data_IF_536988755767
#
_entry.id   IF_536988755767
#
_cell.length_a   1.000
_cell.length_b   1.000
_cell.length_c   1.000
_cell.angle_alpha   90.00
_cell.angle_beta   90.00
_cell.angle_gamma   90.00
#
_symmetry.space_group_name_H-M   'P 1'
#
loop_
_entity.id
_entity.type
_entity.pdbx_description
1 polymer ?
#
# COMPACT_ATOMS: atom_id res chain seq x y z
N UNK A 1 -17.59 -8.68 -5.52
CA UNK A 1 -17.64 -8.37 -7.35
C UNK A 1 -16.76 -6.48 -7.54
N UNK A 2 -17.37 -5.85 -6.69
CA UNK A 2 -16.74 -4.68 -6.79
C UNK A 2 -15.51 -4.39 -6.25
N UNK A 3 -14.93 -4.63 -5.42
CA UNK A 3 -13.79 -4.95 -4.78
C UNK A 3 -12.23 -5.21 -5.92
N UNK A 4 -12.84 -6.25 -6.66
CA UNK A 4 -12.26 -6.76 -7.55
C UNK A 4 -11.57 -5.97 -8.60
N UNK A 5 -12.78 -5.05 -8.98
CA UNK A 5 -12.55 -3.98 -10.19
C UNK A 5 -11.95 -3.03 -9.73
N UNK A 6 -12.33 -2.25 -8.41
CA UNK A 6 -11.75 -1.56 -7.70
C UNK A 6 -9.91 -1.98 -7.73
N UNK A 7 -9.84 -3.39 -7.58
CA UNK A 7 -8.13 -3.74 -7.30
C UNK A 7 -7.75 -3.61 -8.58
N UNK A 8 -8.39 -3.81 -9.54
CA UNK A 8 -7.50 -3.66 -11.12
C UNK A 8 -7.48 -2.79 -11.76
N UNK A 9 -8.27 -1.63 -11.12
CA UNK A 9 -8.15 -0.04 -11.51
C UNK A 9 -7.35 0.53 -10.85
N UNK A 10 -6.62 0.47 -10.01
CA UNK A 10 -6.03 0.81 -8.89
C UNK A 10 -4.49 0.30 -9.80
N UNK A 11 -4.11 -1.35 -9.83
CA UNK A 11 -3.34 -1.91 -10.46
C UNK A 11 -3.03 -0.92 -12.11
N UNK A 12 -3.97 -0.74 -12.43
CA UNK A 12 -4.13 0.05 -14.11
C UNK A 12 -3.14 1.19 -13.66
N UNK A 13 -3.84 2.14 -13.09
CA UNK A 13 -3.32 3.21 -12.52
C UNK A 13 -1.92 2.91 -12.32
N UNK A 14 -1.33 2.57 -11.71
CA UNK A 14 0.24 2.07 -10.89
C UNK A 14 0.84 1.87 -12.12
N UNK A 15 0.45 0.87 -13.11
CA UNK A 15 1.26 0.30 -14.68
C UNK A 15 1.63 1.71 -15.24
N UNK A 16 0.54 3.00 -15.44
CA UNK A 16 0.53 3.75 -16.06
C UNK A 16 1.32 4.76 -15.36
N UNK A 17 1.23 5.08 -14.19
CA UNK A 17 2.27 5.80 -13.39
C UNK A 17 3.52 5.18 -13.51
N UNK A 18 4.09 4.42 -13.54
CA UNK A 18 5.22 3.39 -13.41
C UNK A 18 5.89 3.72 -14.44
N UNK A 19 5.07 3.62 -15.42
CA UNK A 19 5.87 3.72 -17.28
C UNK A 19 6.08 5.13 -17.95
N UNK A 20 5.87 5.81 -16.73
CA UNK A 20 6.11 7.15 -17.02
C UNK A 20 7.00 7.54 -15.93
N UNK A 21 7.86 7.14 -14.88
CA UNK A 21 8.84 6.86 -14.17
C UNK A 21 9.92 6.74 -14.81
N UNK A 22 11.01 7.26 -15.08
CA UNK A 22 12.30 6.85 -15.40
C UNK A 22 12.76 6.60 -13.96
N UNK A 23 13.29 5.55 -13.23
CA UNK A 23 13.98 5.43 -12.16
C UNK A 23 15.59 6.28 -11.99
N UNK A 24 15.04 7.82 -11.70
CA UNK A 24 15.69 8.04 -10.59
C UNK A 24 16.11 7.17 -9.42
N UNK A 25 16.77 6.64 -9.12
CA UNK A 25 16.58 5.67 -7.71
C UNK A 25 16.96 6.83 -6.43
N UNK A 26 16.11 7.33 -6.04
CA UNK A 26 15.52 7.87 -4.97
C UNK A 26 16.82 7.41 -3.17
N UNK A 27 17.96 7.21 -3.27
CA UNK A 27 18.71 6.40 -2.55
C UNK A 27 18.15 7.89 -1.34
N UNK A 28 17.74 7.22 -0.62
CA UNK A 28 17.73 8.02 1.18
C UNK A 28 15.65 8.31 1.10
N UNK A 29 14.94 7.52 0.76
CA UNK A 29 13.70 7.49 1.31
C UNK A 29 14.54 6.52 3.21
N UNK A 30 14.13 7.83 3.85
CA UNK A 30 14.06 7.16 5.59
C UNK A 30 13.09 6.06 5.63
N UNK A 31 13.46 5.30 6.10
CA UNK A 31 13.22 3.75 6.66
C UNK A 31 11.98 4.03 7.65
N UNK A 32 11.93 5.48 8.52
CA UNK A 32 11.06 5.71 9.34
C UNK A 32 9.86 5.92 9.08
N UNK A 33 8.65 5.48 9.40
CA UNK A 33 7.31 5.73 8.85
C UNK A 33 6.98 7.52 9.29
N UNK A 34 7.00 8.33 8.40
CA UNK A 34 6.19 9.60 8.16
C UNK A 34 5.05 9.69 8.34
N UNK A 35 4.53 10.64 9.58
CA UNK A 35 3.02 11.21 10.10
C UNK A 35 2.63 11.84 8.98
N UNK A 36 1.40 11.45 8.13
CA UNK A 36 0.76 12.54 7.31
C UNK A 36 0.47 14.26 8.58
N UNK A 37 0.29 14.88 7.55
CA UNK A 37 -0.04 16.33 7.76
C UNK A 37 -1.44 16.04 8.78
N UNK A 38 -1.64 17.02 9.95
CA UNK A 38 -3.23 17.06 10.80
C UNK A 38 -3.94 17.15 10.14
N UNK A 39 -5.45 15.96 10.31
CA UNK A 39 -6.22 16.35 9.55
C UNK A 39 -6.32 14.57 8.25
N UNK A 40 -4.95 14.52 8.36
CA UNK A 40 -5.02 13.44 7.07
C UNK A 40 -4.44 11.74 7.64
N UNK A 41 -5.08 10.74 6.93
CA UNK A 41 -4.86 9.77 7.14
C UNK A 41 -3.90 9.30 6.42
N UNK A 42 -2.92 8.52 7.02
CA UNK A 42 -1.79 7.60 6.09
C UNK A 42 -2.48 6.36 5.70
N UNK A 43 -2.45 5.57 4.99
CA UNK A 43 -2.99 3.98 4.70
C UNK A 43 -2.00 3.60 4.26
N UNK A 44 -1.56 2.55 4.90
CA UNK A 44 0.10 1.71 4.45
C UNK A 44 -0.43 0.07 3.76
N UNK A 45 0.17 -0.02 3.08
CA UNK A 45 -0.54 -1.58 2.18
C UNK A 45 0.81 -2.41 2.02
N UNK A 46 0.91 -4.29 2.22
CA UNK A 46 2.04 -4.53 2.45
C UNK A 46 1.68 -5.95 1.52
N UNK A 47 1.86 -6.10 1.13
CA UNK A 47 1.78 -8.14 0.32
C UNK A 47 2.52 -8.80 0.99
N UNK A 48 2.33 -10.07 1.07
CA UNK A 48 3.06 -11.32 1.03
C UNK A 48 2.68 -12.47 0.54
N UNK A 49 3.68 -13.14 -0.32
CA UNK A 49 3.80 -14.36 -0.63
C UNK A 49 4.40 -15.11 0.24
N UNK A 50 3.81 -16.65 0.58
CA UNK A 50 3.84 -17.33 1.34
C UNK A 50 4.31 -18.51 0.82
N UNK A 51 5.20 -19.55 1.58
CA UNK A 51 5.96 -20.65 1.54
C UNK A 51 5.08 -21.66 0.02
N UNK A 52 5.70 -21.94 -1.00
CA UNK A 52 5.29 -22.48 -2.16
C UNK A 52 4.67 -21.65 -3.17
N UNK A 53 4.86 -20.59 -3.17
CA UNK A 53 4.25 -19.42 -4.01
C UNK A 53 2.64 -19.34 -4.19
N UNK A 54 2.01 -20.29 -4.10
CA UNK A 54 0.21 -20.44 -3.99
C UNK A 54 -0.61 -19.59 -3.25
N UNK A 55 0.03 -18.96 -2.04
CA UNK A 55 -0.61 -18.55 -0.90
C UNK A 55 -0.36 -17.26 -0.89
N UNK A 56 -1.12 -16.16 -0.53
CA UNK A 56 -0.29 -14.54 -0.66
C UNK A 56 -1.42 -14.31 0.38
N UNK A 57 -1.35 -12.96 1.04
CA UNK A 57 -1.91 -12.02 1.45
C UNK A 57 -1.83 -10.49 1.34
N UNK A 58 -2.72 -9.63 1.82
CA UNK A 58 -2.67 -8.37 1.39
C UNK A 58 -2.96 -8.17 3.01
N UNK A 59 -1.78 -6.87 3.65
CA UNK A 59 -2.41 -6.05 4.95
C UNK A 59 -2.57 -5.24 4.73
N UNK A 60 -3.57 -4.40 5.25
CA UNK A 60 -3.55 -2.93 4.97
C UNK A 60 -3.69 -2.42 6.78
N UNK A 61 -3.01 -1.15 6.97
CA UNK A 61 -3.58 -0.27 8.31
C UNK A 61 -3.51 1.28 7.75
N UNK A 62 -4.45 2.15 8.29
CA UNK A 62 -4.78 3.33 8.00
C UNK A 62 -4.40 3.39 9.72
N UNK A 63 -3.82 4.90 9.65
CA UNK A 63 -3.75 5.92 10.56
C UNK A 63 -3.33 7.37 10.47
N UNK A 64 -3.79 7.78 11.76
CA UNK A 64 -3.98 9.31 11.90
C UNK A 64 -2.58 9.91 12.08
N UNK A 65 -2.41 10.83 11.69
CA UNK A 65 -1.58 12.17 12.05
C UNK A 65 -1.01 11.88 13.41
N UNK A 66 -1.52 11.37 14.40
CA UNK A 66 -0.80 10.98 15.81
C UNK A 66 -0.66 9.86 15.45
N UNK A 67 -0.76 9.31 14.34
CA UNK A 67 0.21 7.12 14.88
C UNK A 67 -1.08 6.51 15.45
N UNK A 68 -2.28 6.87 16.14
CA UNK A 68 -3.33 5.71 16.03
C UNK A 68 -3.85 5.10 15.03
N UNK A 69 -3.89 4.08 15.05
CA UNK A 69 -4.64 2.78 14.34
C UNK A 69 -6.30 3.15 14.20
N UNK A 70 -6.49 3.70 12.74
CA UNK A 70 -7.82 4.05 13.09
C UNK A 70 -8.73 2.57 12.41
N UNK A 71 -8.04 1.85 11.82
CA UNK A 71 -8.34 0.61 10.58
C UNK A 71 -7.31 -0.28 10.51
N UNK A 72 -7.31 -1.76 10.25
CA UNK A 72 -6.68 -2.40 9.86
C UNK A 72 -7.55 -3.61 8.99
N UNK A 73 -6.74 -4.46 7.93
CA UNK A 73 -7.72 -5.99 7.71
C UNK A 73 -6.49 -6.62 6.99
N UNK A 74 -6.93 -7.57 7.33
CA UNK A 74 -5.93 -8.57 6.41
C UNK A 74 -6.43 -9.39 5.51
N UNK A 75 -5.93 -9.67 4.11
CA UNK A 75 -6.63 -10.74 3.34
C UNK A 75 -5.97 -12.19 2.39
N UNK A 76 -5.78 -12.89 2.90
CA UNK A 76 -5.53 -14.13 2.38
C UNK A 76 -6.01 -14.30 0.91
N UNK A 77 -4.96 -14.36 0.10
CA UNK A 77 -5.75 -14.76 -1.56
C UNK A 77 -5.08 -16.16 -1.95
#
# INVERSE_FOLDING_TARGET
MEVVLSAQSFLRTFDMVRASQSLALHSRYSEAWERPPSGLVKVNFVGAVFEGGKEGGIGVIARDYAGQCLVWCFVQI
#
